data_IF_571556589362
#
_entry.id   IF_571556589362
#
_cell.length_a   1.000
_cell.length_b   1.000
_cell.length_c   1.000
_cell.angle_alpha   90.00
_cell.angle_beta   90.00
_cell.angle_gamma   90.00
#
_symmetry.space_group_name_H-M   'P 1'
#
loop_
_entity.id
_entity.type
_entity.pdbx_description
1 polymer ?
#
# COMPACT_ATOMS: atom_id res chain seq x y z
N UNK A 1 7.42 9.22 23.05
CA UNK A 1 7.40 8.40 21.44
C UNK A 1 8.33 7.23 22.37
N UNK A 2 9.31 7.07 23.31
CA UNK A 2 9.46 6.23 24.21
C UNK A 2 10.23 5.21 23.48
N UNK A 3 10.58 5.18 22.02
CA UNK A 3 11.15 4.31 21.26
C UNK A 3 12.55 3.36 21.37
N UNK A 4 12.44 2.33 21.84
CA UNK A 4 13.67 1.80 22.17
C UNK A 4 13.91 1.64 20.59
N UNK A 5 15.11 1.56 20.80
CA UNK A 5 16.01 0.73 19.14
C UNK A 5 17.22 0.36 19.13
N UNK A 6 17.58 -0.37 20.89
CA UNK A 6 18.38 -1.56 21.49
C UNK A 6 19.92 -1.01 20.96
N UNK A 7 20.06 0.22 20.92
CA UNK A 7 21.52 0.67 20.80
C UNK A 7 21.83 1.00 19.11
N UNK A 8 21.23 0.77 18.50
CA UNK A 8 21.33 0.69 16.95
C UNK A 8 21.28 2.48 16.65
N UNK A 9 21.77 2.78 15.80
CA UNK A 9 21.64 4.01 15.45
C UNK A 9 20.58 4.40 14.40
N UNK A 10 19.80 5.61 14.93
CA UNK A 10 18.05 6.16 14.20
C UNK A 10 18.31 6.10 12.78
N UNK A 11 19.28 6.55 12.66
CA UNK A 11 19.62 6.97 10.69
C UNK A 11 19.30 5.61 10.26
N UNK A 12 19.20 4.65 10.75
CA UNK A 12 18.69 3.17 9.74
C UNK A 12 17.65 2.38 10.32
N UNK A 13 17.38 2.61 11.48
CA UNK A 13 16.05 2.67 12.59
C UNK A 13 14.57 3.17 12.13
N UNK A 14 14.88 4.08 12.22
CA UNK A 14 13.70 5.12 12.15
C UNK A 14 13.39 6.06 10.63
N UNK A 15 12.28 5.16 9.95
CA UNK A 15 11.99 6.25 8.70
C UNK A 15 11.47 7.49 8.80
N UNK A 16 12.06 8.72 9.04
CA UNK A 16 11.04 10.02 8.93
C UNK A 16 10.64 10.25 7.71
N UNK A 17 9.97 10.81 7.22
CA UNK A 17 8.73 11.26 6.25
C UNK A 17 8.45 12.59 6.05
N UNK A 18 8.67 13.17 5.52
CA UNK A 18 8.87 15.11 4.80
C UNK A 18 6.89 14.64 4.76
N UNK A 19 5.90 16.19 5.54
CA UNK A 19 4.45 15.33 5.23
C UNK A 19 4.57 15.52 3.86
N UNK A 20 3.77 15.10 3.31
CA UNK A 20 2.95 14.60 1.90
C UNK A 20 2.22 16.12 1.25
N UNK A 21 2.30 16.69 0.44
CA UNK A 21 1.73 17.76 -0.38
C UNK A 21 0.16 17.48 -0.77
N UNK A 22 -0.26 16.08 -0.77
CA UNK A 22 -1.32 15.38 -0.76
C UNK A 22 -2.48 14.90 -0.06
N UNK A 23 -1.35 14.54 1.42
CA UNK A 23 -1.82 14.06 2.43
C UNK A 23 -2.72 12.88 2.75
N UNK A 24 -2.54 11.29 2.16
CA UNK A 24 -3.56 10.79 1.68
C UNK A 24 -2.78 9.73 2.70
N UNK A 25 -3.45 9.31 3.75
CA UNK A 25 -2.90 8.17 4.88
C UNK A 25 -3.36 7.23 4.99
N UNK A 26 -4.19 6.44 4.23
CA UNK A 26 -4.33 5.28 3.81
C UNK A 26 -4.92 5.19 2.52
N UNK A 27 -4.23 4.25 1.60
CA UNK A 27 -4.80 3.57 0.48
C UNK A 27 -5.58 1.91 0.53
N UNK A 28 -6.50 1.59 0.09
CA UNK A 28 -6.49 0.59 -0.11
C UNK A 28 -6.53 0.14 -2.00
N UNK A 29 -5.72 -1.43 -2.35
CA UNK A 29 -5.25 -1.50 -3.97
C UNK A 29 -5.65 -2.91 -3.76
N UNK A 30 -6.50 -3.40 -5.23
CA UNK A 30 -7.12 -4.18 -5.90
C UNK A 30 -5.70 -4.87 -6.83
N UNK A 31 -4.77 -5.65 -6.22
CA UNK A 31 -3.32 -5.73 -6.35
C UNK A 31 -3.65 -6.51 -7.58
N UNK A 32 -4.82 -7.56 -7.75
CA UNK A 32 -5.56 -8.19 -9.02
C UNK A 32 -6.54 -8.26 -8.92
N UNK A 33 -7.76 -8.32 -9.67
CA UNK A 33 -9.23 -8.20 -10.09
C UNK A 33 -9.44 -9.00 -9.81
N UNK A 34 -8.84 -10.60 -9.56
CA UNK A 34 -9.44 -12.22 -10.04
C UNK A 34 -9.87 -12.50 -8.82
N UNK A 35 -10.78 -12.97 -8.48
CA UNK A 35 -11.41 -13.77 -7.21
C UNK A 35 -11.72 -15.01 -7.54
N UNK A 36 -11.15 -16.54 -6.85
CA UNK A 36 -11.47 -17.89 -7.23
C UNK A 36 -12.90 -18.03 -6.42
N UNK A 37 -13.76 -16.91 -5.67
CA UNK A 37 -14.55 -16.99 -5.10
C UNK A 37 -16.10 -16.76 -6.02
N UNK A 38 -17.02 -17.56 -5.73
CA UNK A 38 -18.33 -17.16 -6.43
C UNK A 38 -19.35 -16.50 -5.31
N UNK A 39 -18.95 -15.46 -4.37
CA UNK A 39 -19.81 -15.38 -3.16
C UNK A 39 -21.29 -14.52 -3.53
N UNK A 40 -22.66 -14.91 -3.56
CA UNK A 40 -23.67 -14.17 -3.73
C UNK A 40 -23.83 -12.44 -3.33
N UNK A 41 -22.75 -12.11 -2.21
CA UNK A 41 -22.73 -11.19 -1.54
C UNK A 41 -21.59 -10.27 -1.91
N UNK A 42 -20.91 -10.94 -2.82
CA UNK A 42 -19.65 -10.05 -3.67
C UNK A 42 -19.84 -8.84 -4.24
N UNK A 43 -19.46 -7.63 -4.17
CA UNK A 43 -19.99 -6.35 -4.74
C UNK A 43 -19.40 -6.37 -5.94
N UNK A 44 -18.03 -6.81 -6.05
CA UNK A 44 -16.98 -6.86 -7.74
C UNK A 44 -17.74 -8.22 -8.16
N UNK A 45 -18.70 -7.70 -9.21
CA UNK A 45 -19.55 -8.19 -10.19
C UNK A 45 -18.64 -9.25 -10.96
N UNK A 46 -17.51 -8.65 -12.19
CA UNK A 46 -16.95 -9.55 -12.64
C UNK A 46 -15.60 -9.47 -12.22
N UNK A 47 -14.58 -10.42 -12.37
CA UNK A 47 -13.71 -10.64 -11.70
C UNK A 47 -12.66 -10.99 -12.66
N UNK A 48 -12.27 -10.72 -13.76
CA UNK A 48 -11.53 -11.24 -14.58
C UNK A 48 -9.75 -11.45 -14.11
N UNK A 49 -9.11 -12.34 -14.09
CA UNK A 49 -7.82 -12.19 -13.79
C UNK A 49 -6.55 -11.69 -14.35
N UNK A 50 -6.56 -10.45 -13.69
CA UNK A 50 -6.06 -9.25 -14.58
C UNK A 50 -5.45 -7.99 -13.75
N UNK A 51 -4.30 -7.74 -13.68
CA UNK A 51 -3.01 -7.11 -12.94
C UNK A 51 -2.39 -6.28 -13.62
N UNK A 52 -1.83 -5.20 -12.91
CA UNK A 52 -0.53 -4.59 -13.02
C UNK A 52 0.90 -5.31 -13.21
N UNK A 53 1.76 -5.22 -14.14
CA UNK A 53 2.76 -5.89 -14.13
C UNK A 53 3.80 -5.70 -13.30
N UNK A 54 4.76 -6.33 -12.90
CA UNK A 54 5.93 -6.30 -11.83
C UNK A 54 6.14 -4.90 -11.45
N UNK A 55 6.74 -4.58 -12.61
CA UNK A 55 6.94 -2.75 -13.01
C UNK A 55 6.20 -1.80 -12.71
N UNK A 56 5.24 -1.99 -13.06
CA UNK A 56 3.66 -1.24 -12.73
C UNK A 56 2.90 -0.95 -11.35
N UNK A 57 3.29 -2.46 -10.60
CA UNK A 57 3.25 -2.13 -9.33
C UNK A 57 4.12 -1.77 -8.43
N UNK A 58 5.63 -2.12 -8.78
CA UNK A 58 6.55 -1.52 -7.39
C UNK A 58 6.28 0.40 -8.39
N UNK A 59 6.22 1.22 -9.34
CA UNK A 59 5.43 2.16 -9.76
C UNK A 59 4.53 3.04 -8.79
N UNK A 60 3.16 2.18 -8.84
CA UNK A 60 2.19 2.72 -7.95
C UNK A 60 2.47 3.08 -6.44
N UNK A 61 3.52 1.57 -5.84
CA UNK A 61 4.09 2.03 -4.36
C UNK A 61 4.37 3.08 -4.53
N UNK A 62 5.36 3.95 -5.54
CA UNK A 62 6.01 4.94 -5.18
C UNK A 62 4.78 5.98 -5.06
N UNK A 63 4.40 5.53 -6.21
CA UNK A 63 2.90 7.14 -6.02
C UNK A 63 2.31 7.30 -4.53
N UNK A 64 1.87 5.65 -4.29
CA UNK A 64 1.22 5.92 -2.76
C UNK A 64 2.07 6.01 -1.68
N UNK A 65 3.80 6.23 -1.85
CA UNK A 65 4.23 7.08 -0.75
C UNK A 65 4.63 8.13 -0.84
N UNK A 66 4.55 8.63 -2.06
CA UNK A 66 4.83 10.22 -2.69
C UNK A 66 3.48 10.97 -1.95
N UNK A 67 2.58 9.92 -2.28
CA UNK A 67 1.12 10.89 -1.76
C UNK A 67 0.90 10.99 -0.26
N UNK A 68 1.76 10.06 0.26
CA UNK A 68 1.52 10.25 1.63
C UNK A 68 1.12 9.08 2.87
N UNK A 69 0.95 7.64 1.29
CA UNK A 69 0.19 6.51 2.24
C UNK A 69 1.01 6.33 3.31
N UNK A 70 0.91 6.00 4.27
CA UNK A 70 1.42 5.12 5.28
C UNK A 70 0.33 4.15 5.97
N UNK A 71 -0.52 3.49 5.43
CA UNK A 71 -1.12 2.66 5.35
C UNK A 71 -1.55 1.96 4.42
N UNK A 72 -0.98 1.06 4.15
CA UNK A 72 -1.62 0.17 2.89
C UNK A 72 -2.50 -1.19 2.91
N UNK A 73 -3.62 -1.35 2.49
CA UNK A 73 -4.44 -2.30 2.02
C UNK A 73 -4.32 -3.05 0.89
N UNK A 74 -3.84 -4.17 0.84
CA UNK A 74 -4.08 -4.94 -0.52
C UNK A 74 -5.26 -5.48 0.18
N UNK A 75 -6.21 -5.94 -1.24
CA UNK A 75 -7.18 -6.25 -1.57
C UNK A 75 -7.41 -7.24 -2.82
#
# INVERSE_FOLDING_TARGET
>A
WGLDVDGAPTKHTVLIREPSAYGYCRASWEINLGCNFGCKHCYLGERPFSSLTWENKVELLDIMREAGVIWLQIT
#
